data_IF_027100789864
#
_entry.id   IF_027100789864
#
_cell.length_a   1.000
_cell.length_b   1.000
_cell.length_c   1.000
_cell.angle_alpha   90.00
_cell.angle_beta   90.00
_cell.angle_gamma   90.00
#
_symmetry.space_group_name_H-M   'P 1'
#
loop_
_entity.id
_entity.type
_entity.pdbx_description
1 polymer ?
#
# COMPACT_ATOMS: atom_id res chain seq x y z
N UNK A 1 27.60 -22.77 -60.44
CA UNK A 1 27.48 -21.97 -61.60
C UNK A 1 26.14 -21.36 -60.50
N UNK A 2 25.71 -20.37 -59.89
CA UNK A 2 26.78 -18.73 -59.90
C UNK A 2 27.11 -18.59 -58.55
N UNK A 3 28.26 -18.17 -58.05
CA UNK A 3 29.17 -17.28 -57.91
C UNK A 3 28.01 -15.56 -57.53
N UNK A 4 28.65 -14.97 -56.89
CA UNK A 4 28.63 -13.14 -56.66
C UNK A 4 28.04 -13.27 -55.13
N UNK A 5 28.52 -12.23 -54.21
CA UNK A 5 29.63 -11.16 -54.64
C UNK A 5 29.94 -10.74 -53.13
N UNK A 6 30.83 -10.44 -52.98
CA UNK A 6 31.69 -9.53 -51.25
C UNK A 6 31.50 -8.19 -52.04
N UNK A 7 31.16 -7.56 -50.72
CA UNK A 7 30.67 -6.23 -50.65
C UNK A 7 31.25 -5.62 -49.27
N UNK A 8 32.64 -5.47 -48.66
CA UNK A 8 32.96 -4.58 -48.15
C UNK A 8 32.85 -3.32 -48.13
N UNK A 9 32.13 -2.69 -46.58
CA UNK A 9 32.12 -1.44 -46.47
C UNK A 9 32.86 -1.51 -44.87
N UNK A 10 34.02 -1.21 -44.98
CA UNK A 10 34.86 -0.07 -43.77
C UNK A 10 34.17 1.34 -43.19
N UNK A 11 33.32 1.46 -42.31
CA UNK A 11 33.21 2.80 -41.87
C UNK A 11 33.99 2.79 -40.27
N UNK A 12 35.01 3.32 -40.55
CA UNK A 12 35.68 4.20 -39.42
C UNK A 12 34.78 5.09 -38.76
N UNK A 13 34.35 5.37 -37.66
CA UNK A 13 34.00 6.35 -37.20
C UNK A 13 34.73 6.50 -35.56
N UNK A 14 35.06 8.06 -35.69
CA UNK A 14 36.26 8.39 -34.92
C UNK A 14 35.23 8.67 -33.41
N UNK A 15 36.54 8.36 -32.31
CA UNK A 15 36.12 8.25 -31.22
C UNK A 15 36.36 9.43 -30.44
N UNK A 16 35.76 10.02 -30.26
CA UNK A 16 35.68 11.54 -29.73
C UNK A 16 35.35 11.38 -28.31
N UNK A 17 36.21 10.85 -27.25
CA UNK A 17 36.12 10.91 -25.71
C UNK A 17 36.04 12.56 -25.24
N UNK A 18 34.49 12.81 -25.19
CA UNK A 18 33.58 13.73 -24.42
C UNK A 18 34.12 13.31 -22.84
N UNK A 19 35.11 13.26 -22.18
CA UNK A 19 35.20 13.34 -20.66
C UNK A 19 34.36 14.61 -19.96
N UNK A 20 32.73 14.19 -19.81
CA UNK A 20 31.94 15.35 -18.99
C UNK A 20 32.32 13.90 -17.78
N UNK A 21 32.49 14.79 -16.98
CA UNK A 21 32.25 13.98 -15.28
C UNK A 21 30.61 14.38 -15.09
N UNK A 22 30.10 13.48 -14.53
CA UNK A 22 28.51 13.22 -14.66
C UNK A 22 28.67 13.76 -13.10
N UNK A 23 28.11 14.62 -12.65
CA UNK A 23 27.55 15.17 -11.47
C UNK A 23 26.72 14.12 -10.52
N UNK A 24 27.26 13.51 -9.27
CA UNK A 24 26.69 12.64 -8.43
C UNK A 24 25.49 13.44 -8.70
N UNK A 25 24.35 12.10 -9.25
CA UNK A 25 22.51 12.31 -9.12
C UNK A 25 22.54 12.04 -7.89
N UNK A 26 22.35 12.97 -7.07
CA UNK A 26 21.73 12.78 -5.99
C UNK A 26 20.55 12.18 -5.68
N UNK A 27 20.75 11.08 -5.17
CA UNK A 27 19.98 9.52 -4.97
C UNK A 27 19.01 10.08 -4.11
N UNK A 28 17.84 10.71 -4.43
CA UNK A 28 16.76 10.61 -3.20
C UNK A 28 16.02 9.51 -2.45
N UNK A 29 16.82 9.55 -1.70
CA UNK A 29 16.37 8.05 -0.84
C UNK A 29 15.12 7.74 -1.14
N UNK A 30 14.43 6.43 -1.65
CA UNK A 30 13.21 6.32 -1.68
C UNK A 30 12.59 6.62 -0.22
N UNK A 31 11.72 7.88 0.01
CA UNK A 31 10.87 8.35 1.15
C UNK A 31 10.17 7.07 1.02
N UNK A 32 9.92 6.12 2.27
CA UNK A 32 8.59 5.34 2.96
C UNK A 32 7.37 5.98 2.35
N UNK A 33 6.77 5.61 1.63
CA UNK A 33 5.37 6.00 1.31
C UNK A 33 4.31 6.05 2.62
N UNK A 34 3.80 7.31 2.50
CA UNK A 34 2.87 7.77 3.52
C UNK A 34 1.92 6.98 3.97
N UNK A 35 1.78 5.98 5.18
CA UNK A 35 0.92 4.80 5.33
C UNK A 35 -0.04 5.54 5.99
N UNK A 36 -1.50 5.47 5.67
CA UNK A 36 -2.43 5.92 5.93
C UNK A 36 -3.07 5.60 7.40
N UNK A 37 -2.90 4.51 8.07
CA UNK A 37 -2.14 4.57 9.76
C UNK A 37 -1.48 5.34 10.13
N UNK A 38 -0.47 5.50 9.71
CA UNK A 38 0.64 6.41 10.08
C UNK A 38 0.36 7.49 10.50
N UNK A 39 -0.27 7.71 9.24
CA UNK A 39 -1.03 9.54 9.34
C UNK A 39 -2.02 9.69 10.15
N UNK A 40 -3.04 8.66 10.17
CA UNK A 40 -4.22 8.50 11.27
C UNK A 40 -3.66 8.59 12.84
N UNK A 41 -2.71 8.04 12.74
CA UNK A 41 -2.14 7.70 14.47
C UNK A 41 -0.96 8.98 15.06
N UNK A 42 -0.26 9.24 13.80
CA UNK A 42 0.70 10.51 13.80
C UNK A 42 -0.46 12.02 13.89
N UNK A 43 -1.82 12.12 13.40
CA UNK A 43 -3.16 12.74 13.60
C UNK A 43 -3.56 12.96 14.71
N UNK A 44 -4.07 11.64 15.16
CA UNK A 44 -4.71 11.33 17.06
C UNK A 44 -3.50 11.98 17.57
N UNK A 45 -2.29 11.29 17.61
CA UNK A 45 -1.34 11.72 18.45
C UNK A 45 -0.91 13.44 18.77
N UNK A 46 -0.87 14.08 17.29
CA UNK A 46 -0.99 15.86 17.29
C UNK A 46 -2.50 15.92 17.78
N UNK A 47 -3.23 15.57 17.90
CA UNK A 47 -4.52 15.79 18.75
C UNK A 47 -4.67 15.93 20.38
N UNK A 48 -3.87 14.74 20.69
CA UNK A 48 -3.36 14.45 22.03
C UNK A 48 -2.82 15.69 22.76
N UNK A 49 -1.65 16.11 21.91
CA UNK A 49 -0.50 16.84 22.11
C UNK A 49 -1.52 18.57 22.18
N UNK A 50 -2.20 18.87 21.81
CA UNK A 50 -2.96 19.86 21.63
C UNK A 50 -4.19 19.68 23.06
N UNK A 51 -4.22 18.59 23.59
CA UNK A 51 -5.03 18.33 24.31
C UNK A 51 -6.52 18.45 23.81
N UNK A 52 -7.25 17.89 22.54
CA UNK A 52 -8.27 16.73 21.50
C UNK A 52 -7.66 15.84 22.05
N UNK A 53 -9.02 15.44 22.76
CA UNK A 53 -8.94 13.70 23.09
C UNK A 53 -10.08 13.63 21.49
N UNK A 54 -8.71 12.29 20.31
CA UNK A 54 -9.70 11.67 19.77
C UNK A 54 -10.24 10.58 19.79
N UNK A 55 -10.20 9.97 20.91
CA UNK A 55 -10.90 8.86 21.35
C UNK A 55 -12.34 9.19 22.16
N UNK A 56 -12.95 10.48 22.66
CA UNK A 56 -14.36 11.03 23.16
C UNK A 56 -15.00 10.82 21.88
N UNK A 57 -16.07 9.69 22.25
CA UNK A 57 -16.92 9.58 21.00
C UNK A 57 -18.24 10.92 21.73
N UNK A 58 -18.66 11.24 20.22
CA UNK A 58 -19.54 12.94 20.64
C UNK A 58 -20.65 12.72 19.14
N UNK A 59 -21.68 11.71 18.68
CA UNK A 59 -22.06 11.50 17.52
C UNK A 59 -22.47 12.83 17.37
N UNK A 60 -22.75 13.64 15.82
CA UNK A 60 -23.71 14.43 15.72
C UNK A 60 -25.15 13.58 16.18
N UNK A 61 -26.03 15.39 16.61
CA UNK A 61 -27.05 15.27 17.46
C UNK A 61 -28.36 15.35 16.26
N UNK A 62 -27.94 16.16 14.81
CA UNK A 62 -28.61 15.96 13.56
C UNK A 62 -27.50 15.54 12.39
N UNK A 63 -28.16 15.27 11.52
CA UNK A 63 -27.60 15.95 10.06
C UNK A 63 -26.54 16.98 9.86
N UNK A 64 -25.61 17.06 9.33
CA UNK A 64 -24.74 18.17 9.34
C UNK A 64 -24.87 18.76 7.79
N UNK A 65 -25.10 19.78 8.00
CA UNK A 65 -25.06 20.63 6.60
C UNK A 65 -23.55 21.04 5.98
N UNK A 66 -23.44 20.49 5.08
CA UNK A 66 -22.19 21.39 4.53
C UNK A 66 -22.12 22.11 3.48
N UNK A 67 -22.09 23.36 3.48
CA UNK A 67 -22.10 24.25 1.81
C UNK A 67 -20.56 24.22 2.19
N UNK A 68 -20.78 24.41 0.53
CA UNK A 68 -19.10 24.56 -0.04
C UNK A 68 -19.17 25.29 -1.87
N UNK A 69 -18.26 25.70 -1.39
CA UNK A 69 -18.19 26.60 -3.36
C UNK A 69 -17.98 25.61 -3.93
N UNK A 70 -19.21 25.68 -5.50
CA UNK A 70 -18.73 24.81 -6.65
C UNK A 70 -18.18 25.58 -7.11
N UNK A 71 -17.18 25.02 -8.48
CA UNK A 71 -16.73 25.72 -9.77
C UNK A 71 -17.90 25.86 -10.79
N UNK A 72 -18.07 27.16 -11.38
CA UNK A 72 -19.13 27.38 -12.36
C UNK A 72 -18.88 26.19 -13.34
N UNK A 73 -20.32 25.15 -13.57
CA UNK A 73 -20.18 24.45 -15.02
C UNK A 73 -19.95 25.23 -16.17
N UNK A 74 -19.20 24.91 -16.58
CA UNK A 74 -19.06 25.62 -18.02
C UNK A 74 -20.00 26.24 -18.87
N UNK A 75 -21.21 26.08 -18.73
CA UNK A 75 -22.45 26.63 -19.59
C UNK A 75 -23.37 28.12 -18.87
N UNK A 76 -22.39 28.84 -17.97
CA UNK A 76 -23.57 29.61 -17.53
C UNK A 76 -22.18 30.93 -17.85
N UNK A 77 -22.54 31.65 -18.21
CA UNK A 77 -22.00 33.59 -18.20
C UNK A 77 -22.46 34.05 -17.10
N UNK A 78 -22.04 34.74 -16.70
CA UNK A 78 -21.90 35.79 -15.39
C UNK A 78 -22.02 35.46 -13.83
N UNK A 79 -20.85 34.66 -13.52
CA UNK A 79 -20.05 35.34 -12.33
C UNK A 79 -20.58 35.44 -11.05
N UNK A 80 -21.87 34.68 -10.63
CA UNK A 80 -22.13 34.49 -9.06
C UNK A 80 -21.76 33.06 -8.49
N UNK A 81 -20.51 33.21 -7.50
CA UNK A 81 -20.14 31.97 -7.29
C UNK A 81 -21.35 30.86 -6.72
N UNK A 82 -21.53 29.62 -7.53
CA UNK A 82 -22.98 28.83 -7.11
C UNK A 82 -22.20 28.11 -5.47
N UNK A 83 -23.68 28.34 -4.65
CA UNK A 83 -22.72 27.34 -3.39
C UNK A 83 -23.42 25.81 -3.58
N UNK A 84 -23.33 24.89 -2.97
CA UNK A 84 -23.48 23.53 -3.19
C UNK A 84 -24.01 22.95 -1.64
N UNK A 85 -25.08 22.49 -1.59
CA UNK A 85 -24.95 22.50 -0.15
C UNK A 85 -24.92 20.26 0.16
N UNK A 86 -24.52 20.02 0.85
CA UNK A 86 -25.03 18.54 1.33
C UNK A 86 -25.29 17.97 2.57
N UNK A 87 -25.99 16.73 3.15
CA UNK A 87 -25.88 16.67 4.38
C UNK A 87 -25.01 15.04 4.68
N UNK A 88 -24.44 15.54 6.07
CA UNK A 88 -23.91 14.13 6.35
C UNK A 88 -23.91 13.98 7.78
N UNK A 89 -24.43 12.55 8.01
CA UNK A 89 -25.23 12.07 9.32
C UNK A 89 -23.75 11.48 10.31
N UNK A 90 -22.42 11.57 9.66
CA UNK A 90 -21.25 11.27 10.57
C UNK A 90 -20.03 12.19 10.20
N UNK A 91 -19.15 12.53 11.12
CA UNK A 91 -17.96 13.17 11.29
C UNK A 91 -17.23 12.86 10.58
N UNK A 92 -17.24 12.97 9.65
CA UNK A 92 -16.42 12.65 8.29
C UNK A 92 -15.87 14.01 7.35
N UNK A 93 -14.73 13.74 6.71
CA UNK A 93 -14.54 14.96 5.45
C UNK A 93 -15.33 14.87 4.44
N UNK A 94 -15.75 15.88 3.87
CA UNK A 94 -16.37 15.99 2.46
C UNK A 94 -15.15 16.11 1.47
N UNK A 95 -14.16 15.96 1.55
CA UNK A 95 -13.05 16.57 1.00
C UNK A 95 -12.19 15.35 0.57
N UNK A 96 -12.07 14.62 1.48
CA UNK A 96 -10.89 13.26 1.61
C UNK A 96 -11.49 12.37 2.59
N UNK A 97 -10.73 11.10 2.07
CA UNK A 97 -11.73 9.82 3.28
C UNK A 97 -10.23 9.34 3.48
N UNK A 98 -8.90 9.80 4.04
CA UNK A 98 -7.67 9.58 4.34
C UNK A 98 -8.15 9.15 5.40
N UNK A 99 -8.85 9.74 6.71
CA UNK A 99 -8.88 9.63 8.22
C UNK A 99 -10.20 8.48 8.45
N UNK A 100 -11.41 8.36 7.23
CA UNK A 100 -12.73 7.82 8.18
C UNK A 100 -13.44 8.76 8.33
N UNK A 101 -14.32 8.10 9.53
CA UNK A 101 -15.55 9.03 10.37
C UNK A 101 -14.66 9.11 11.62
N UNK A 102 -14.38 10.42 12.12
CA UNK A 102 -13.98 11.03 13.35
C UNK A 102 -15.12 11.02 14.58
N UNK A 103 -14.43 10.47 15.60
CA UNK A 103 -15.14 10.21 16.76
C UNK A 103 -15.87 11.79 17.34
N UNK A 104 -15.53 12.68 17.40
CA UNK A 104 -16.34 14.10 17.03
C UNK A 104 -16.26 15.33 16.80
N UNK A 105 -16.60 16.09 16.30
CA UNK A 105 -16.79 17.49 15.90
C UNK A 105 -15.06 18.24 15.74
N UNK A 106 -14.25 18.42 17.42
CA UNK A 106 -13.21 19.03 17.22
C UNK A 106 -12.28 18.14 16.56
N UNK A 107 -12.63 16.65 16.23
CA UNK A 107 -11.40 16.15 15.45
C UNK A 107 -11.55 16.80 14.32
N UNK A 108 -12.77 16.53 13.36
CA UNK A 108 -12.91 16.59 12.29
C UNK A 108 -12.53 18.24 11.72
N UNK A 109 -12.65 19.13 12.72
CA UNK A 109 -12.42 20.46 12.37
C UNK A 109 -11.00 20.75 12.84
N UNK A 110 -10.27 19.87 13.33
CA UNK A 110 -8.79 19.94 13.56
C UNK A 110 -7.99 19.76 12.13
N UNK A 111 -8.85 18.46 11.25
CA UNK A 111 -7.89 17.99 10.42
C UNK A 111 -8.53 18.80 9.36
N UNK A 112 -10.10 19.32 8.96
CA UNK A 112 -9.79 20.10 8.01
C UNK A 112 -9.16 21.52 7.79
N UNK A 113 -8.71 22.01 9.18
CA UNK A 113 -7.34 23.28 9.25
C UNK A 113 -6.25 22.90 9.02
N UNK A 114 -5.79 21.73 9.49
CA UNK A 114 -4.21 21.15 9.06
C UNK A 114 -4.06 20.60 7.82
N UNK A 115 -4.91 20.09 7.25
CA UNK A 115 -4.91 19.44 5.88
C UNK A 115 -5.80 19.76 4.82
N UNK A 116 -6.38 20.42 4.79
CA UNK A 116 -6.98 21.53 3.83
C UNK A 116 -6.77 23.00 4.04
N UNK A 117 -5.54 23.41 4.53
CA UNK A 117 -5.19 24.59 4.52
C UNK A 117 -5.99 25.78 3.49
N UNK A 118 -6.32 25.56 2.43
CA UNK A 118 -7.10 26.08 1.06
C UNK A 118 -8.38 26.43 1.12
N UNK A 119 -8.97 26.17 2.71
CA UNK A 119 -10.43 25.96 2.75
C UNK A 119 -10.06 26.72 4.33
N UNK A 120 -11.20 27.72 4.15
CA UNK A 120 -11.47 28.30 5.45
C UNK A 120 -12.88 27.72 6.44
N UNK A 121 -13.03 27.20 7.87
CA UNK A 121 -13.99 25.99 7.87
C UNK A 121 -14.62 27.44 8.98
N UNK A 122 -15.78 27.23 8.93
CA UNK A 122 -16.77 28.13 10.06
C UNK A 122 -17.90 27.09 10.01
N UNK A 123 -18.33 26.89 11.03
CA UNK A 123 -19.17 26.50 11.99
C UNK A 123 -20.34 27.70 12.53
N UNK A 124 -21.82 27.22 12.17
CA UNK A 124 -22.91 27.71 12.78
C UNK A 124 -22.66 27.89 13.99
N UNK A 125 -23.40 28.45 15.04
CA UNK A 125 -23.32 28.64 16.43
C UNK A 125 -24.33 27.10 16.67
N UNK A 126 -25.16 26.33 16.32
CA UNK A 126 -25.79 25.17 17.14
C UNK A 126 -25.17 24.11 16.14
N UNK A 127 -23.74 24.17 15.27
CA UNK A 127 -22.78 23.40 15.22
C UNK A 127 -23.57 22.33 13.89
N UNK A 128 -25.18 22.65 13.09
CA UNK A 128 -25.68 21.38 12.51
C UNK A 128 -25.44 22.43 11.24
N UNK A 129 -24.50 23.44 10.94
CA UNK A 129 -24.06 23.71 9.66
C UNK A 129 -22.55 24.07 9.04
N UNK A 130 -21.46 23.68 8.45
CA UNK A 130 -20.44 23.57 8.11
C UNK A 130 -19.94 24.49 7.11
N UNK A 131 -19.76 25.33 6.61
CA UNK A 131 -19.25 26.39 5.89
C UNK A 131 -17.87 26.35 5.34
N UNK A 132 -17.77 25.82 4.54
CA UNK A 132 -16.38 25.63 3.95
C UNK A 132 -16.27 26.81 2.67
N UNK A 133 -15.49 27.71 3.16
CA UNK A 133 -15.12 28.60 2.21
C UNK A 133 -13.70 28.75 1.46
N UNK A 134 -13.56 28.68 -0.01
CA UNK A 134 -12.16 29.24 -0.78
C UNK A 134 -11.28 30.06 0.08
N UNK A 135 -10.21 30.08 0.50
CA UNK A 135 -9.29 30.90 0.66
C UNK A 135 -8.94 31.26 -1.01
N UNK A 136 -8.98 32.64 -1.42
CA UNK A 136 -8.84 33.40 -2.65
C UNK A 136 -6.87 33.33 -3.23
N UNK A 137 -6.75 32.19 -2.82
CA UNK A 137 -5.79 31.31 -3.62
C UNK A 137 -5.77 30.83 -4.65
N UNK A 138 -5.25 31.14 -6.13
CA UNK A 138 -5.30 30.45 -7.27
C UNK A 138 -5.07 28.55 -7.51
N UNK A 139 -5.69 27.58 -6.93
CA UNK A 139 -5.31 26.27 -7.27
C UNK A 139 -6.35 25.76 -7.59
N UNK A 140 -6.09 24.81 -8.89
CA UNK A 140 -6.76 23.54 -9.37
C UNK A 140 -7.28 22.66 -8.65
N UNK A 141 -9.21 22.92 -8.49
CA UNK A 141 -9.51 21.92 -7.72
C UNK A 141 -10.43 21.21 -9.29
N UNK A 142 -9.57 19.95 -9.87
CA UNK A 142 -10.74 19.16 -9.76
C UNK A 142 -10.46 17.92 -9.75
N UNK A 143 -11.27 17.30 -8.97
CA UNK A 143 -11.34 15.98 -8.23
C UNK A 143 -12.29 15.60 -7.25
N UNK A 144 -13.57 15.93 -6.78
CA UNK A 144 -14.19 15.69 -5.68
C UNK A 144 -15.27 14.85 -5.75
N UNK A 145 -15.28 13.61 -5.45
CA UNK A 145 -15.98 12.71 -6.15
C UNK A 145 -17.72 13.02 -4.66
N UNK A 146 -18.32 12.34 -5.35
CA UNK A 146 -19.74 12.26 -4.76
C UNK A 146 -20.07 10.81 -4.47
N UNK A 147 -20.42 10.22 -3.11
CA UNK A 147 -20.57 8.98 -2.83
C UNK A 147 -21.97 9.31 -1.86
N UNK A 148 -22.75 8.28 -2.25
CA UNK A 148 -24.37 8.64 -1.32
C UNK A 148 -24.21 6.91 -1.00
N UNK A 149 -23.45 6.02 0.08
CA UNK A 149 -24.03 4.87 0.79
C UNK A 149 -24.24 5.08 1.82
N UNK A 150 -25.28 5.23 2.80
CA UNK A 150 -25.39 4.37 4.04
C UNK A 150 -24.66 3.56 4.60
N UNK A 151 -23.78 3.09 5.32
CA UNK A 151 -23.51 2.11 6.19
C UNK A 151 -24.19 1.20 7.22
N UNK A 152 -24.45 0.37 6.99
CA UNK A 152 -25.54 -0.90 8.53
C UNK A 152 -24.74 -0.66 9.94
N UNK A 153 -26.01 -0.60 10.59
CA UNK A 153 -25.72 -0.18 12.05
C UNK A 153 -25.11 -1.75 12.52
N UNK A 154 -23.79 -1.89 13.08
CA UNK A 154 -23.34 -2.71 13.87
C UNK A 154 -23.36 -2.50 15.12
N UNK A 155 -24.23 -3.39 16.00
CA UNK A 155 -24.22 -3.47 17.45
C UNK A 155 -23.00 -3.78 17.94
N UNK A 156 -22.60 -3.02 19.23
CA UNK A 156 -21.19 -2.90 19.60
C UNK A 156 -21.27 -4.11 20.22
N UNK A 157 -19.75 -5.10 20.01
CA UNK A 157 -19.67 -6.14 20.65
C UNK A 157 -18.84 -5.83 22.10
N UNK A 158 -19.17 -6.67 22.88
CA UNK A 158 -18.26 -6.82 24.33
C UNK A 158 -16.83 -6.34 24.45
N UNK A 159 -16.41 -4.87 24.17
CA UNK A 159 -14.79 -4.57 24.62
C UNK A 159 -14.52 -5.39 25.58
N UNK A 160 -13.64 -6.45 24.89
CA UNK A 160 -12.49 -7.70 25.57
C UNK A 160 -11.28 -6.50 26.10
N UNK A 161 -11.01 -6.54 27.35
CA UNK A 161 -9.82 -6.22 27.74
C UNK A 161 -8.40 -6.73 27.21
N UNK A 162 -8.09 -5.63 25.96
CA UNK A 162 -7.27 -5.94 25.44
C UNK A 162 -5.97 -5.62 26.33
N UNK A 163 -5.08 -6.97 27.05
CA UNK A 163 -4.19 -6.40 27.81
C UNK A 163 -2.98 -6.32 26.40
N UNK A 164 -2.55 -5.25 26.55
CA UNK A 164 -1.12 -4.92 25.61
C UNK A 164 0.12 -6.53 25.77
N UNK A 165 -0.34 -7.13 24.73
CA UNK A 165 0.33 -8.94 24.82
C UNK A 165 1.84 -7.50 24.54
N UNK A 166 3.06 -7.91 25.55
CA UNK A 166 4.12 -7.63 24.92
C UNK A 166 4.84 -8.96 25.09
N UNK A 167 3.86 -9.90 24.67
CA UNK A 167 4.40 -11.03 24.41
C UNK A 167 4.90 -11.18 22.83
N UNK A 168 6.44 -10.69 22.81
CA UNK A 168 6.99 -11.67 21.44
C UNK A 168 6.42 -12.11 21.08
N UNK A 169 5.71 -12.40 19.90
CA UNK A 169 5.75 -13.69 18.92
C UNK A 169 6.70 -13.77 19.13
N UNK A 170 6.96 -15.57 19.66
CA UNK A 170 8.50 -16.14 19.50
C UNK A 170 9.19 -16.41 18.17
N UNK A 171 10.14 -15.64 18.07
CA UNK A 171 10.86 -15.74 16.63
C UNK A 171 10.69 -17.38 16.34
N UNK A 172 10.24 -16.86 14.79
CA UNK A 172 9.53 -18.66 14.27
C UNK A 172 10.20 -19.35 14.74
N UNK A 173 9.97 -20.66 15.63
CA UNK A 173 10.40 -21.79 15.85
C UNK A 173 11.17 -22.18 14.75
N UNK A 174 12.95 -22.90 15.24
CA UNK A 174 13.30 -23.95 13.81
C UNK A 174 12.51 -24.80 13.53
N UNK A 175 11.33 -24.90 13.59
CA UNK A 175 10.83 -26.14 13.55
C UNK A 175 10.54 -26.64 11.76
N UNK A 176 11.80 -26.86 11.36
CA UNK A 176 11.64 -28.01 10.49
C UNK A 176 12.62 -26.92 9.03
N UNK A 177 12.80 -27.68 7.78
CA UNK A 177 13.48 -27.63 6.59
C UNK A 177 12.73 -26.98 5.88
N UNK A 178 11.62 -26.66 6.80
CA UNK A 178 10.38 -25.72 5.39
C UNK A 178 9.95 -24.40 5.85
N UNK A 179 10.70 -23.93 6.61
CA UNK A 179 10.93 -22.60 6.91
C UNK A 179 11.35 -21.41 6.20
N UNK A 180 11.52 -20.11 6.76
CA UNK A 180 11.97 -19.19 5.73
C UNK A 180 13.54 -19.19 5.84
N UNK A 181 15.03 -19.54 4.79
CA UNK A 181 15.91 -19.37 5.28
C UNK A 181 16.53 -18.08 5.94
N UNK A 182 16.12 -16.97 5.57
CA UNK A 182 16.34 -15.78 6.31
C UNK A 182 16.21 -16.02 8.19
N UNK A 183 17.32 -15.50 8.39
CA UNK A 183 17.96 -15.17 10.12
C UNK A 183 17.84 -13.64 10.40
N UNK A 184 17.31 -13.27 11.73
CA UNK A 184 18.08 -12.19 12.17
C UNK A 184 19.26 -11.56 12.25
N UNK A 185 19.64 -10.71 11.91
CA UNK A 185 18.75 -9.45 11.34
C UNK A 185 18.50 -9.56 9.76
N UNK A 186 17.08 -9.48 9.85
CA UNK A 186 16.76 -9.85 8.42
C UNK A 186 17.00 -8.77 7.41
N UNK A 187 17.66 -7.71 7.85
CA UNK A 187 18.36 -6.66 6.89
C UNK A 187 19.20 -6.65 7.56
N UNK A 188 20.46 -6.53 5.87
CA UNK A 188 21.86 -6.11 6.28
C UNK A 188 22.31 -4.76 6.65
N UNK A 189 23.35 -4.92 8.00
CA UNK A 189 23.53 -3.59 8.52
C UNK A 189 24.29 -2.80 7.59
N UNK A 190 24.53 -3.17 6.40
CA UNK A 190 25.15 -2.20 5.39
C UNK A 190 24.26 -1.76 4.19
N UNK A 191 23.15 -1.60 4.82
CA UNK A 191 22.15 -1.33 3.57
C UNK A 191 21.71 -0.45 4.32
N UNK A 192 21.21 0.83 3.75
CA UNK A 192 20.35 2.08 3.91
C UNK A 192 19.23 1.68 4.32
N UNK A 193 18.97 0.47 4.39
CA UNK A 193 17.19 0.34 4.74
C UNK A 193 17.06 0.22 6.05
N UNK A 194 16.34 0.79 6.77
CA UNK A 194 16.15 0.69 8.43
C UNK A 194 14.72 0.42 8.52
N UNK A 195 14.51 -0.55 9.34
CA UNK A 195 13.08 -0.79 9.64
C UNK A 195 12.38 0.16 10.84
N UNK A 196 11.32 1.14 10.56
CA UNK A 196 11.20 2.18 11.31
C UNK A 196 9.71 1.33 12.30
N UNK A 197 9.47 0.44 11.95
CA UNK A 197 8.54 -0.73 13.28
C UNK A 197 8.24 -1.18 14.37
N UNK A 198 7.31 -0.19 15.13
CA UNK A 198 7.48 -0.98 16.81
C UNK A 198 8.37 -2.64 16.72
N UNK A 199 8.75 -2.99 17.45
CA UNK A 199 9.57 -4.20 17.67
C UNK A 199 10.33 -4.63 16.99
N UNK A 200 10.97 -3.61 15.66
CA UNK A 200 12.34 -3.80 14.97
C UNK A 200 12.30 -4.10 13.73
N UNK A 201 13.36 -4.75 12.96
CA UNK A 201 13.14 -5.69 11.74
C UNK A 201 12.31 -6.64 12.16
N UNK A 202 11.10 -6.91 10.75
CA UNK A 202 10.42 -7.98 10.42
C UNK A 202 11.02 -8.56 9.54
N UNK A 203 10.64 -10.21 8.96
CA UNK A 203 10.71 -10.91 8.03
C UNK A 203 10.58 -10.52 6.73
N UNK A 204 8.98 -10.12 6.30
CA UNK A 204 8.78 -9.22 5.74
C UNK A 204 9.35 -7.93 5.54
N UNK A 205 10.15 -7.42 5.79
CA UNK A 205 10.99 -5.79 5.68
C UNK A 205 12.06 -6.45 4.54
N UNK A 206 12.10 -7.31 4.62
CA UNK A 206 12.98 -7.69 2.97
C UNK A 206 12.30 -7.76 1.67
N UNK A 207 11.07 -7.81 2.02
CA UNK A 207 10.20 -7.14 0.64
C UNK A 207 10.61 -5.58 0.41
N UNK A 208 10.46 -5.15 0.86
CA UNK A 208 10.96 -2.96 1.17
C UNK A 208 12.06 -3.18 0.33
N UNK A 209 13.49 -4.09 0.18
CA UNK A 209 13.93 -4.25 -1.06
C UNK A 209 14.18 -4.58 -2.45
N UNK A 210 12.39 -4.70 -2.38
CA UNK A 210 12.05 -5.09 -3.85
C UNK A 210 12.12 -3.92 -4.98
N UNK A 211 12.15 -3.47 -6.36
CA UNK A 211 11.91 -2.63 -6.68
C UNK A 211 10.52 -2.23 -7.24
N UNK A 212 9.84 -0.99 -6.84
CA UNK A 212 8.63 -0.48 -7.47
C UNK A 212 8.37 0.35 -8.64
N UNK A 213 9.42 0.47 -9.16
CA UNK A 213 9.76 0.97 -10.81
C UNK A 213 8.83 0.50 -11.82
N UNK A 214 8.35 -1.23 -11.48
CA UNK A 214 7.52 -1.51 -12.53
C UNK A 214 6.17 -1.05 -12.86
N UNK A 215 5.59 -0.77 -11.09
CA UNK A 215 4.37 0.08 -10.88
C UNK A 215 4.60 1.35 -11.33
N UNK A 216 4.94 2.12 -11.39
CA UNK A 216 4.87 3.59 -11.79
C UNK A 216 4.37 4.48 -10.80
N UNK A 217 3.28 5.10 -11.59
CA UNK A 217 2.49 6.24 -10.63
C UNK A 217 1.57 5.14 -9.55
N UNK A 218 1.58 3.69 -9.55
CA UNK A 218 0.42 3.03 -8.90
C UNK A 218 1.85 2.24 -7.94
N UNK A 219 2.98 2.48 -7.65
CA UNK A 219 3.60 2.02 -6.55
C UNK A 219 3.41 2.01 -5.00
N UNK A 220 2.53 3.03 -4.76
CA UNK A 220 1.98 3.30 -3.65
C UNK A 220 0.59 2.40 -3.29
N UNK A 221 0.00 1.82 -4.25
CA UNK A 221 -1.11 1.20 -4.08
C UNK A 221 -0.30 -0.03 -3.56
N UNK A 222 0.79 -0.48 -4.18
CA UNK A 222 1.65 -1.63 -3.64
C UNK A 222 2.02 -1.56 -2.26
N UNK A 223 2.97 -0.46 -1.92
CA UNK A 223 2.59 -0.31 -0.51
C UNK A 223 2.05 -0.09 0.62
N UNK A 224 0.60 0.48 -0.09
CA UNK A 224 -0.28 0.72 1.31
C UNK A 224 -1.30 -0.85 1.69
N UNK A 225 -1.53 -1.87 0.12
CA UNK A 225 -1.53 -3.39 0.53
C UNK A 225 -0.65 -4.14 1.20
N UNK A 226 0.38 -4.02 1.03
CA UNK A 226 1.32 -4.44 2.21
C UNK A 226 1.56 -3.88 3.31
N UNK A 227 1.20 -2.92 3.82
CA UNK A 227 0.91 -2.15 4.92
C UNK A 227 -0.03 -2.68 5.70
N UNK A 228 -1.39 -2.86 5.16
CA UNK A 228 -2.68 -3.50 5.44
C UNK A 228 -2.06 -5.23 5.72
N UNK A 229 -1.86 -5.64 4.90
CA UNK A 229 -1.53 -6.91 5.39
C UNK A 229 -0.64 -7.53 6.69
N UNK A 230 0.45 -6.25 6.20
CA UNK A 230 1.53 -6.71 7.86
C UNK A 230 0.70 -6.01 9.22
N UNK A 231 -0.09 -5.07 9.38
CA UNK A 231 -1.14 -5.09 10.49
C UNK A 231 -2.06 -6.23 10.66
N UNK A 232 -2.05 -7.53 10.21
CA UNK A 232 -2.81 -8.83 10.08
C UNK A 232 -2.10 -9.72 11.87
N UNK A 233 -1.93 -9.17 12.89
CA UNK A 233 -1.77 -9.47 13.74
C UNK A 233 -1.94 -10.91 14.39
N UNK A 234 -2.56 -11.55 13.22
CA UNK A 234 -3.54 -13.22 13.29
C UNK A 234 -2.67 -13.49 12.25
N UNK A 235 -2.10 -12.82 11.45
CA UNK A 235 -1.52 -13.82 10.46
C UNK A 235 0.18 -14.06 10.43
N UNK A 236 0.87 -15.13 10.11
CA UNK A 236 2.07 -15.22 10.28
C UNK A 236 3.00 -14.76 9.25
N UNK A 237 4.21 -14.55 10.00
CA UNK A 237 4.92 -13.17 9.24
C UNK A 237 5.21 -13.65 7.72
N UNK A 238 5.68 -15.53 7.46
CA UNK A 238 5.57 -16.25 6.29
C UNK A 238 4.59 -15.96 5.19
N UNK A 239 3.71 -16.36 6.02
CA UNK A 239 2.46 -15.92 4.81
C UNK A 239 1.91 -14.58 4.75
N UNK A 240 2.51 -13.38 5.29
CA UNK A 240 2.31 -12.28 5.10
C UNK A 240 3.56 -11.95 3.63
N UNK A 241 4.54 -12.81 4.11
CA UNK A 241 5.56 -12.54 2.76
C UNK A 241 4.94 -13.01 1.29
N UNK A 242 4.50 -14.49 1.38
CA UNK A 242 3.90 -14.83 0.45
C UNK A 242 2.53 -13.95 -0.35
N UNK A 243 1.59 -13.52 0.94
CA UNK A 243 0.73 -12.70 0.06
C UNK A 243 0.96 -11.79 -0.66
N UNK A 244 2.03 -10.58 0.03
CA UNK A 244 2.35 -9.33 -0.85
C UNK A 244 3.29 -9.99 -1.85
N UNK A 245 4.06 -11.23 -2.19
CA UNK A 245 4.45 -11.41 -3.12
C UNK A 245 3.93 -11.75 -4.38
N UNK A 246 2.73 -12.45 -3.83
CA UNK A 246 1.73 -12.72 -4.90
C UNK A 246 0.93 -11.48 -5.54
N UNK A 247 0.41 -10.58 -4.26
CA UNK A 247 -0.04 -9.26 -4.78
C UNK A 247 0.53 -8.28 -5.68
N UNK A 248 2.04 -8.54 -5.44
CA UNK A 248 2.87 -7.62 -6.52
C UNK A 248 3.30 -8.09 -7.57
N UNK A 249 2.98 -9.67 -7.55
CA UNK A 249 3.52 -10.12 -9.13
C UNK A 249 2.36 -10.35 -9.78
N UNK A 250 1.22 -10.55 -9.00
CA UNK A 250 -0.64 -10.45 -9.45
C UNK A 250 -0.92 -8.98 -10.03
N UNK A 251 -0.10 -8.61 -9.73
CA UNK A 251 -0.73 -6.84 -10.09
C UNK A 251 -0.76 -6.70 -11.38
N UNK A 252 0.71 -7.16 -11.87
CA UNK A 252 1.03 -6.76 -13.24
C UNK A 252 0.98 -8.01 -14.51
N UNK A 253 0.86 -9.10 -13.69
CA UNK A 253 0.42 -10.47 -14.08
C UNK A 253 -0.90 -11.68 -14.62
N UNK A 254 -1.73 -10.12 -13.85
CA UNK A 254 -3.10 -10.81 -13.65
C UNK A 254 -3.55 -11.47 -15.13
N UNK A 255 -3.45 -10.98 -16.87
CA UNK A 255 -3.56 -11.37 -17.77
C UNK A 255 -3.30 -13.02 -18.30
N UNK A 256 -1.40 -12.91 -18.08
CA UNK A 256 -0.97 -14.01 -17.84
C UNK A 256 -1.62 -15.38 -17.39
N UNK A 257 -2.15 -14.84 -15.46
CA UNK A 257 -2.55 -16.16 -14.71
C UNK A 257 -3.84 -16.21 -15.24
N UNK A 258 -5.17 -15.33 -15.61
CA UNK A 258 -6.13 -15.38 -16.37
C UNK A 258 -6.28 -16.74 -17.56
N UNK A 259 -5.00 -16.13 -18.28
CA UNK A 259 -4.95 -17.30 -19.60
C UNK A 259 -4.89 -18.70 -19.55
N UNK A 260 -3.72 -19.31 -18.07
CA UNK A 260 -3.65 -20.38 -18.11
C UNK A 260 -2.88 -20.49 -16.22
N UNK A 261 -4.15 -20.82 -15.30
CA UNK A 261 -4.00 -20.69 -14.30
C UNK A 261 -2.66 -21.12 -13.66
N UNK A 262 -2.17 -22.54 -14.36
CA UNK A 262 -1.07 -23.26 -13.93
C UNK A 262 -0.14 -22.76 -14.55
N UNK A 263 0.07 -22.30 -15.91
CA UNK A 263 1.21 -21.41 -16.42
C UNK A 263 1.50 -20.38 -15.80
N UNK A 264 0.05 -19.48 -14.94
CA UNK A 264 0.91 -18.28 -14.34
C UNK A 264 1.38 -18.46 -12.88
N UNK A 265 0.51 -19.33 -12.54
CA UNK A 265 1.43 -20.07 -11.13
C UNK A 265 2.94 -20.83 -10.85
N UNK A 266 2.76 -21.15 -12.11
CA UNK A 266 4.31 -21.30 -12.78
C UNK A 266 5.51 -20.12 -11.96
N UNK A 267 4.79 -19.50 -13.54
CA UNK A 267 5.72 -18.17 -13.72
C UNK A 267 5.97 -17.44 -12.18
N UNK A 268 4.50 -17.14 -11.37
CA UNK A 268 4.99 -16.71 -10.53
C UNK A 268 5.77 -17.08 -9.14
N UNK A 269 6.07 -18.81 -9.48
CA UNK A 269 7.30 -19.68 -8.17
C UNK A 269 8.25 -19.05 -9.04
N UNK A 270 8.65 -18.99 -10.65
CA UNK A 270 9.68 -19.28 -11.41
C UNK A 270 10.49 -17.93 -11.08
N UNK A 271 9.59 -16.70 -10.94
CA UNK A 271 10.35 -15.38 -10.80
C UNK A 271 10.57 -15.20 -9.09
N UNK A 272 9.82 -15.95 -8.40
CA UNK A 272 9.79 -15.52 -6.70
C UNK A 272 10.23 -16.40 -6.01
N UNK A 273 10.79 -17.35 -6.74
CA UNK A 273 11.51 -19.17 -5.59
C UNK A 273 12.56 -18.82 -4.53
N UNK A 274 13.45 -17.35 -5.31
CA UNK A 274 14.59 -17.52 -4.60
C UNK A 274 13.92 -16.46 -2.82
N UNK A 275 13.00 -15.36 -3.53
CA UNK A 275 12.09 -14.40 -2.51
C UNK A 275 11.28 -15.54 -1.21
N UNK A 276 10.92 -16.40 -2.22
CA UNK A 276 9.87 -17.74 -1.05
C UNK A 276 10.83 -18.44 -0.20
N UNK A 277 12.08 -18.96 -1.07
CA UNK A 277 13.08 -19.19 -0.03
C UNK A 277 13.20 -18.84 1.18
N UNK A 278 13.97 -17.69 0.66
CA UNK A 278 14.45 -16.51 1.65
C UNK A 278 13.58 -16.12 2.55
N UNK A 279 12.14 -15.85 2.77
CA UNK A 279 11.62 -14.68 3.26
C UNK A 279 10.07 -15.64 3.73
N UNK A 280 9.94 -16.43 3.03
CA UNK A 280 8.83 -17.22 3.26
C UNK A 280 8.42 -18.62 3.45
N UNK A 281 9.50 -19.32 3.09
CA UNK A 281 9.88 -21.00 3.26
C UNK A 281 8.97 -21.57 2.44
N UNK A 282 8.69 -23.18 2.13
CA UNK A 282 8.21 -24.02 1.78
C UNK A 282 6.64 -24.05 2.04
N UNK A 283 6.58 -23.81 3.57
CA UNK A 283 5.46 -24.17 4.07
C UNK A 283 4.25 -23.16 3.59
N UNK A 284 4.73 -21.75 3.98
CA UNK A 284 3.81 -20.78 2.99
C UNK A 284 3.44 -20.58 1.81
N UNK A 285 4.30 -21.69 0.85
CA UNK A 285 4.29 -21.81 -0.28
C UNK A 285 3.12 -22.56 -0.70
N UNK A 286 3.40 -23.95 -0.08
CA UNK A 286 1.98 -24.81 0.03
C UNK A 286 0.75 -24.55 0.79
N UNK A 287 0.75 -23.69 1.66
CA UNK A 287 -0.34 -23.25 1.99
C UNK A 287 -0.89 -22.50 0.86
N UNK A 288 -0.52 -21.54 0.34
CA UNK A 288 -0.21 -20.70 -0.96
C UNK A 288 -1.28 -20.77 -2.25
N UNK A 289 -0.63 -22.28 -2.73
CA UNK A 289 -0.92 -23.10 -3.56
C UNK A 289 -2.52 -23.72 -3.11
N UNK A 290 -2.43 -24.55 -2.28
CA UNK A 290 -3.38 -25.05 -1.47
C UNK A 290 -4.78 -24.21 -1.42
N UNK A 291 -4.50 -22.78 -1.31
CA UNK A 291 -5.76 -21.64 -1.47
C UNK A 291 -5.88 -21.35 -2.78
N UNK A 292 -4.80 -21.75 -3.85
CA UNK A 292 -5.10 -21.43 -5.57
C UNK A 292 -6.04 -22.92 -5.48
N UNK A 293 -5.74 -23.76 -5.17
CA UNK A 293 -6.58 -24.94 -5.34
C UNK A 293 -7.86 -25.30 -4.65
N UNK A 294 -8.47 -24.36 -3.48
CA UNK A 294 -9.85 -24.73 -3.21
C UNK A 294 -10.64 -23.53 -3.62
N UNK A 295 -9.82 -22.18 -4.38
CA UNK A 295 -10.58 -21.21 -4.85
C UNK A 295 -10.95 -21.91 -6.55
N UNK A 296 -10.67 -22.84 -6.75
CA UNK A 296 -10.96 -23.98 -8.17
C UNK A 296 -9.76 -22.77 -9.62
N UNK A 297 -8.69 -22.39 -9.01
CA UNK A 297 -7.91 -21.98 -9.69
C UNK A 297 -6.82 -22.75 -9.98
N UNK A 298 -6.20 -23.65 -9.46
CA UNK A 298 -5.90 -25.19 -9.66
C UNK A 298 -6.06 -26.56 -9.28
N UNK A 299 -6.15 -27.43 -9.89
CA UNK A 299 -5.93 -28.60 -9.74
C UNK A 299 -5.37 -29.51 -8.53
N UNK A 300 -5.50 -30.74 -7.66
CA UNK A 300 -4.61 -30.67 -6.77
C UNK A 300 -3.36 -31.31 -7.23
N UNK A 301 -3.57 -31.97 -8.52
CA UNK A 301 -2.58 -32.59 -9.06
C UNK A 301 -1.52 -31.38 -9.49
N UNK A 302 -1.56 -30.07 -9.89
CA UNK A 302 -0.97 -29.52 -10.21
C UNK A 302 -0.46 -28.90 -8.90
N UNK A 303 -0.85 -28.43 -8.04
CA UNK A 303 -0.44 -28.31 -6.49
C UNK A 303 1.16 -29.32 -6.49
N UNK A 304 0.62 -30.93 -6.74
CA UNK A 304 1.77 -31.23 -6.15
C UNK A 304 3.06 -30.93 -7.50
N UNK A 305 2.43 -31.11 -8.60
CA UNK A 305 3.35 -30.47 -10.12
C UNK A 305 4.48 -29.30 -9.53
N UNK A 306 3.91 -28.16 -9.07
CA UNK A 306 4.30 -26.96 -8.93
C UNK A 306 5.25 -27.25 -7.49
N UNK A 307 4.91 -27.70 -6.54
CA UNK A 307 5.64 -28.13 -5.37
C UNK A 307 6.79 -28.99 -6.12
N UNK A 308 6.90 -29.74 -6.44
CA UNK A 308 8.14 -30.57 -7.44
C UNK A 308 8.93 -29.80 -8.17
N UNK A 309 8.56 -28.87 -8.79
CA UNK A 309 8.71 -28.04 -9.55
C UNK A 309 9.50 -27.12 -8.83
N UNK A 310 9.22 -26.26 -7.83
CA UNK A 310 10.02 -25.31 -6.84
C UNK A 310 11.13 -25.81 -6.17
N UNK A 311 11.09 -27.07 -5.83
CA UNK A 311 12.08 -27.49 -4.92
C UNK A 311 13.21 -27.83 -6.24
N UNK A 312 12.93 -28.52 -7.33
CA UNK A 312 13.97 -28.80 -8.32
C UNK A 312 14.83 -27.37 -8.45
N UNK A 313 14.33 -26.34 -9.19
CA UNK A 313 14.22 -24.91 -8.72
C UNK A 313 15.41 -24.74 -7.65
N UNK A 314 14.78 -24.77 -6.28
CA UNK A 314 15.66 -24.73 -5.20
C UNK A 314 17.16 -25.74 -5.16
N UNK A 315 16.63 -26.99 -5.73
CA UNK A 315 18.34 -28.17 -5.65
C UNK A 315 19.24 -27.52 -6.87
N UNK A 316 18.94 -27.07 -7.83
CA UNK A 316 19.92 -26.57 -8.91
C UNK A 316 20.91 -25.17 -8.26
N UNK A 317 20.46 -24.71 -7.49
CA UNK A 317 21.26 -23.58 -6.58
C UNK A 317 22.24 -24.08 -5.77
N UNK A 318 21.70 -24.63 -4.98
CA UNK A 318 22.65 -25.66 -3.94
C UNK A 318 24.22 -26.67 -4.99
N UNK A 319 23.82 -27.00 -5.86
CA UNK A 319 24.55 -27.68 -6.66
C UNK A 319 25.75 -26.55 -7.59
N UNK A 320 25.38 -25.27 -7.94
CA UNK A 320 26.00 -24.31 -8.16
C UNK A 320 27.06 -23.46 -7.90
N UNK A 321 26.79 -23.96 -6.12
CA UNK A 321 27.86 -22.51 -5.12
C UNK A 321 28.64 -24.03 -4.20
#
# INVERSE_FOLDING_TARGET
>A
MSLYDTGDRSRTHDIVDNDIAEEPTHTTHPRLPFLRRNVREGFKHRCKMLGVDPNKTSPPTHPISVTYPCLPSNTEEQGVPTTNKTAVRSWSCVMCDLHGVFNNRTVLHKHLSWDHPEIDVKWNTDYSELLLLKRDAPINLATARSVSVAPPVIEEDKKLKFTSSTERRPTPSVAGNFGPTARHPYIPESSDIYSCRPGGPRLYDILSALPLEPFGVLSWVVVDREEELFELDDVLDEDKVMLALWYRWIFLNRNKFIASYFNGAKAFVTENWKLIRQAAGVAALRTWLLVLCVNNFLLPLEVVSLMQYYQNLAATENASG
#
